data_IF_758255382455
#
_entry.id   IF_758255382455
#
_cell.length_a   1.000
_cell.length_b   1.000
_cell.length_c   1.000
_cell.angle_alpha   90.00
_cell.angle_beta   90.00
_cell.angle_gamma   90.00
#
_symmetry.space_group_name_H-M   'P 1'
#
loop_
_entity.id
_entity.type
_entity.pdbx_description
1 polymer ?
#
# COMPACT_ATOMS: atom_id res chain seq x y z
N UNK A 1 14.23 -2.52 10.30
CA UNK A 1 12.49 -2.71 10.31
C UNK A 1 12.26 -2.45 8.63
N UNK A 2 12.12 -3.80 8.00
CA UNK A 2 11.53 -3.95 7.06
C UNK A 2 10.17 -3.26 6.91
N UNK A 3 9.72 -2.25 6.55
CA UNK A 3 8.16 -1.47 5.84
C UNK A 3 8.06 -2.76 4.63
N UNK A 4 6.75 -3.12 5.19
CA UNK A 4 6.13 -4.05 4.17
C UNK A 4 5.12 -2.69 3.58
N UNK A 5 5.48 -2.46 2.01
CA UNK A 5 4.02 -1.65 1.20
C UNK A 5 3.50 -2.17 0.84
N UNK A 6 2.11 -2.22 1.01
CA UNK A 6 1.52 -2.95 -0.16
C UNK A 6 0.50 -1.51 -1.35
N UNK A 7 0.34 -2.90 -2.02
CA UNK A 7 -0.64 -1.59 -3.38
C UNK A 7 -1.60 -2.39 -3.63
N UNK A 8 -3.02 -2.06 -2.75
CA UNK A 8 -4.43 -2.17 -2.39
C UNK A 8 -4.89 -2.33 -4.23
N UNK A 9 -4.96 -1.68 -4.71
CA UNK A 9 -5.49 -1.52 -6.19
C UNK A 9 -4.45 -2.58 -7.25
N UNK A 10 -3.63 -2.73 -6.86
CA UNK A 10 -2.72 -4.18 -7.60
C UNK A 10 -3.16 -5.53 -7.15
N UNK A 11 -3.59 -5.78 -6.29
CA UNK A 11 -4.32 -6.80 -5.43
C UNK A 11 -5.39 -6.77 -5.92
N UNK A 12 -6.24 -5.97 -5.75
CA UNK A 12 -7.87 -6.34 -6.66
C UNK A 12 -8.05 -6.30 -8.32
N UNK A 13 -6.79 -5.73 -8.97
CA UNK A 13 -6.69 -5.84 -10.22
C UNK A 13 -6.04 -7.56 -10.62
N UNK A 14 -5.68 -7.93 -9.78
CA UNK A 14 -4.93 -9.34 -9.64
C UNK A 14 -6.03 -10.14 -9.21
N UNK A 15 -6.68 -10.14 -8.10
CA UNK A 15 -7.75 -10.99 -8.05
C UNK A 15 -8.81 -10.62 -9.23
N UNK A 16 -9.38 -9.56 -9.44
CA UNK A 16 -10.20 -10.04 -10.79
C UNK A 16 -9.27 -10.97 -12.50
N UNK A 17 -8.24 -10.89 -12.35
CA UNK A 17 -7.39 -11.08 -13.65
C UNK A 17 -8.18 -12.74 -12.96
N UNK A 18 -7.58 -13.69 -12.08
CA UNK A 18 -7.66 -14.61 -11.42
C UNK A 18 -9.50 -15.11 -11.69
N UNK A 19 -9.86 -14.31 -11.32
CA UNK A 19 -11.31 -14.83 -11.17
C UNK A 19 -12.08 -15.00 -12.61
N UNK A 20 -11.31 -14.16 -13.88
CA UNK A 20 -11.33 -14.39 -14.97
C UNK A 20 -11.35 -15.72 -15.49
N UNK A 21 -10.07 -15.82 -15.14
CA UNK A 21 -9.08 -17.42 -15.72
C UNK A 21 -9.99 -18.27 -15.16
N UNK A 22 -10.85 -18.18 -13.56
CA UNK A 22 -11.85 -19.31 -13.02
C UNK A 22 -12.66 -19.31 -14.08
N UNK A 23 -13.55 -18.12 -14.69
CA UNK A 23 -14.44 -18.38 -15.13
C UNK A 23 -13.77 -18.92 -16.64
N UNK A 24 -13.33 -18.83 -17.35
CA UNK A 24 -12.73 -19.22 -18.32
C UNK A 24 -12.69 -20.63 -18.47
N UNK A 25 -12.00 -21.15 -17.56
CA UNK A 25 -11.68 -22.65 -17.22
C UNK A 25 -12.86 -23.49 -16.97
N UNK A 26 -13.49 -22.67 -16.45
CA UNK A 26 -15.15 -23.39 -15.91
C UNK A 26 -16.35 -23.13 -17.10
N UNK A 27 -15.81 -22.80 -18.12
CA UNK A 27 -16.90 -22.64 -19.73
C UNK A 27 -15.83 -23.81 -20.45
N UNK A 28 -14.88 -23.54 -20.33
CA UNK A 28 -13.96 -24.60 -21.34
C UNK A 28 -14.69 -26.01 -20.80
N UNK A 29 -14.00 -26.50 -18.92
CA UNK A 29 -14.14 -28.01 -18.94
C UNK A 29 -15.79 -28.09 -19.04
N UNK A 30 -16.68 -27.37 -19.27
CA UNK A 30 -17.85 -27.31 -19.64
C UNK A 30 -18.42 -27.99 -21.01
N UNK A 31 -17.77 -27.29 -21.58
CA UNK A 31 -17.60 -27.44 -23.06
C UNK A 31 -17.18 -28.67 -23.68
N UNK A 32 -16.19 -28.96 -22.83
CA UNK A 32 -15.35 -30.44 -22.90
C UNK A 32 -16.31 -31.54 -22.28
N UNK A 33 -17.00 -30.96 -21.50
CA UNK A 33 -17.72 -32.37 -20.58
C UNK A 33 -18.24 -33.95 -21.52
N UNK A 34 -19.15 -33.12 -21.99
CA UNK A 34 -19.92 -34.06 -22.92
C UNK A 34 -19.29 -35.02 -24.09
N UNK A 35 -18.49 -34.24 -24.74
CA UNK A 35 -17.29 -34.87 -25.50
C UNK A 35 -16.44 -36.37 -24.53
N UNK A 36 -16.10 -36.23 -23.51
CA UNK A 36 -15.44 -36.94 -23.18
C UNK A 36 -15.45 -37.73 -21.96
N UNK A 37 -17.11 -37.82 -21.65
CA UNK A 37 -17.53 -38.95 -20.64
C UNK A 37 -18.52 -39.40 -21.62
N UNK A 38 -18.78 -39.49 -22.61
CA UNK A 38 -19.39 -39.87 -23.94
C UNK A 38 -19.18 -40.91 -24.54
N UNK A 39 -17.82 -41.38 -24.90
CA UNK A 39 -17.06 -42.23 -25.56
C UNK A 39 -17.56 -43.07 -26.12
N UNK A 40 -17.62 -43.15 -27.42
CA UNK A 40 -18.21 -44.33 -27.85
C UNK A 40 -17.09 -45.55 -28.61
N UNK A 41 -17.48 -46.78 -28.22
CA UNK A 41 -16.62 -47.69 -28.56
C UNK A 41 -16.60 -47.66 -30.26
N UNK A 42 -15.17 -47.72 -30.51
CA UNK A 42 -14.98 -47.99 -31.60
C UNK A 42 -15.48 -48.91 -32.58
N UNK A 43 -15.18 -50.24 -31.93
CA UNK A 43 -15.78 -51.56 -32.23
C UNK A 43 -16.74 -51.92 -31.25
N UNK A 44 -17.75 -53.34 -32.28
CA UNK A 44 -18.06 -54.26 -30.81
C UNK A 44 -17.55 -54.73 -29.67
N UNK A 45 -16.51 -55.07 -30.25
CA UNK A 45 -14.87 -56.03 -29.37
C UNK A 45 -15.20 -55.49 -27.59
N UNK A 46 -15.09 -56.18 -26.98
CA UNK A 46 -14.95 -56.25 -25.40
C UNK A 46 -13.73 -55.08 -25.41
N UNK A 47 -12.61 -55.06 -25.90
CA UNK A 47 -11.66 -54.77 -25.77
C UNK A 47 -11.81 -52.83 -26.51
N UNK A 48 -12.60 -52.37 -27.18
CA UNK A 48 -13.13 -51.47 -27.30
C UNK A 48 -13.76 -50.94 -26.68
N UNK A 49 -14.98 -51.46 -26.17
CA UNK A 49 -15.59 -51.21 -24.68
C UNK A 49 -15.41 -50.83 -24.03
N UNK A 50 -14.27 -51.54 -23.14
CA UNK A 50 -13.25 -51.24 -21.82
C UNK A 50 -12.49 -50.01 -22.08
N UNK A 51 -11.87 -49.95 -23.34
CA UNK A 51 -11.07 -48.74 -23.65
C UNK A 51 -12.44 -47.11 -23.43
N UNK A 52 -13.18 -47.27 -23.84
CA UNK A 52 -14.62 -46.30 -23.96
C UNK A 52 -14.93 -46.34 -22.55
N UNK A 53 -15.28 -47.48 -21.94
CA UNK A 53 -15.53 -46.79 -20.65
C UNK A 53 -14.47 -46.42 -19.70
N UNK A 54 -13.01 -46.95 -19.62
CA UNK A 54 -11.90 -46.46 -19.27
C UNK A 54 -11.61 -44.75 -18.77
N UNK A 55 -11.90 -43.90 -20.49
CA UNK A 55 -11.82 -42.70 -20.73
C UNK A 55 -12.91 -41.80 -20.12
N UNK A 56 -14.50 -42.72 -20.66
CA UNK A 56 -15.67 -42.00 -19.98
C UNK A 56 -15.80 -41.89 -18.34
N UNK A 57 -15.21 -42.79 -17.72
CA UNK A 57 -15.12 -42.90 -16.62
C UNK A 57 -13.89 -42.07 -15.70
N UNK A 58 -12.92 -41.93 -16.71
CA UNK A 58 -11.57 -40.95 -15.97
C UNK A 58 -12.09 -39.51 -15.95
N UNK A 59 -12.81 -39.21 -17.39
CA UNK A 59 -13.26 -38.34 -17.57
C UNK A 59 -14.58 -37.87 -16.44
N UNK A 60 -15.16 -38.52 -15.70
CA UNK A 60 -16.08 -38.33 -14.90
C UNK A 60 -15.45 -37.80 -13.60
N UNK A 61 -14.57 -38.81 -12.87
CA UNK A 61 -13.23 -38.31 -11.83
C UNK A 61 -12.99 -36.98 -12.08
N UNK A 62 -12.46 -36.95 -13.21
CA UNK A 62 -11.22 -35.35 -13.57
C UNK A 62 -12.94 -34.26 -13.86
N UNK A 63 -14.04 -33.97 -14.04
CA UNK A 63 -15.04 -33.21 -13.80
C UNK A 63 -15.33 -33.24 -12.44
N UNK A 64 -15.46 -34.37 -11.65
CA UNK A 64 -15.51 -34.09 -10.29
C UNK A 64 -14.24 -33.25 -8.99
N UNK A 65 -13.27 -33.59 -9.48
CA UNK A 65 -12.30 -32.77 -9.67
C UNK A 65 -11.77 -31.27 -9.82
N UNK A 66 -12.23 -31.36 -11.31
CA UNK A 66 -12.71 -30.05 -11.27
C UNK A 66 -13.85 -28.97 -10.70
N UNK A 67 -14.64 -29.16 -10.27
CA UNK A 67 -15.83 -28.95 -9.36
C UNK A 67 -15.03 -28.64 -8.03
N UNK A 68 -14.39 -29.44 -7.96
CA UNK A 68 -13.86 -29.05 -6.35
C UNK A 68 -12.33 -27.88 -6.39
N UNK A 69 -11.97 -27.96 -7.19
CA UNK A 69 -10.79 -26.96 -7.91
C UNK A 69 -11.38 -25.64 -8.52
N UNK A 70 -12.69 -25.56 -8.81
CA UNK A 70 -13.63 -24.33 -9.09
C UNK A 70 -13.59 -23.83 -7.87
N UNK A 71 -14.15 -24.28 -7.19
CA UNK A 71 -14.67 -24.09 -5.74
C UNK A 71 -13.75 -23.03 -4.54
N UNK A 72 -12.52 -24.10 -4.48
CA UNK A 72 -11.30 -23.80 -4.33
C UNK A 72 -10.92 -22.12 -4.78
N UNK A 73 -10.85 -22.19 -6.63
CA UNK A 73 -10.52 -21.38 -6.94
C UNK A 73 -11.33 -20.02 -6.47
N UNK A 74 -12.72 -20.10 -6.15
CA UNK A 74 -13.64 -19.01 -5.37
C UNK A 74 -12.96 -18.63 -4.09
N UNK A 75 -12.95 -19.75 -3.27
CA UNK A 75 -12.64 -19.37 -2.26
C UNK A 75 -11.27 -18.08 -1.68
N UNK A 76 -9.86 -18.65 -3.23
CA UNK A 76 -8.86 -18.22 -2.97
C UNK A 76 -9.26 -16.85 -3.59
N UNK A 77 -10.15 -16.66 -4.66
CA UNK A 77 -10.16 -14.72 -4.92
C UNK A 77 -11.14 -14.56 -3.44
N UNK A 78 -11.42 -14.60 -3.43
CA UNK A 78 -12.56 -14.28 -2.27
C UNK A 78 -11.81 -13.43 -0.98
N UNK A 79 -10.67 -14.52 -0.67
CA UNK A 79 -9.68 -14.47 0.56
C UNK A 79 -8.58 -13.29 -0.08
N UNK A 80 -8.21 -13.16 -1.39
CA UNK A 80 -7.29 -12.77 -2.05
C UNK A 80 -8.17 -10.90 -1.77
N UNK A 81 -9.16 -10.99 -2.49
CA UNK A 81 -9.80 -9.64 -2.40
C UNK A 81 -9.85 -8.91 -0.67
N UNK A 82 -10.42 -9.89 0.16
CA UNK A 82 -10.35 -9.49 1.58
C UNK A 82 -9.35 -9.53 2.45
N UNK A 83 -7.81 -9.94 2.15
CA UNK A 83 -6.58 -9.22 2.44
C UNK A 83 -6.67 -7.78 1.38
N UNK A 84 -6.85 -7.87 0.14
CA UNK A 84 -6.69 -6.53 -0.31
C UNK A 84 -7.20 -5.19 0.46
N UNK A 85 -8.37 -5.34 0.89
CA UNK A 85 -9.59 -4.32 2.06
C UNK A 85 -8.96 -4.62 3.31
N UNK A 86 -7.86 -5.19 4.18
CA UNK A 86 -7.49 -5.50 5.17
C UNK A 86 -6.17 -4.26 4.86
N UNK A 87 -5.50 -4.77 3.61
CA UNK A 87 -3.85 -3.48 3.43
C UNK A 87 -4.51 -2.02 3.88
N UNK A 88 -5.65 -1.88 3.27
CA UNK A 88 -6.61 -0.77 2.88
C UNK A 88 -6.78 -0.09 4.04
N UNK A 89 -7.34 -1.02 4.79
CA UNK A 89 -7.91 -0.61 5.99
C UNK A 89 -7.24 -0.23 6.97
N UNK A 90 -5.74 -0.79 6.89
CA UNK A 90 -4.63 -0.67 8.25
C UNK A 90 -4.17 0.69 7.66
N UNK A 91 -3.82 1.11 6.44
CA UNK A 91 -3.21 2.34 5.72
C UNK A 91 -3.99 3.86 6.53
N UNK A 92 -5.69 3.52 6.08
CA UNK A 92 -6.55 4.26 6.74
C UNK A 92 -6.30 5.00 8.19
N UNK A 93 -6.57 3.22 8.70
CA UNK A 93 -6.26 3.18 10.42
C UNK A 93 -5.41 4.41 11.06
N UNK A 94 -4.07 3.63 10.50
CA UNK A 94 -2.71 4.69 10.63
C UNK A 94 -2.99 6.21 10.44
N UNK A 95 -3.32 6.47 8.93
CA UNK A 95 -3.71 7.94 8.65
C UNK A 95 -4.75 8.84 9.83
N UNK A 96 -5.51 7.78 10.20
CA UNK A 96 -6.43 8.52 11.13
C UNK A 96 -6.15 8.74 12.66
N UNK A 97 -5.25 7.63 13.12
CA UNK A 97 -4.18 7.75 14.13
C UNK A 97 -3.98 9.13 14.32
N UNK A 98 -2.84 9.22 13.11
CA UNK A 98 -2.12 10.68 13.12
C UNK A 98 -2.79 11.86 12.80
N UNK A 99 -3.72 11.92 12.23
CA UNK A 99 -5.22 12.66 12.06
C UNK A 99 -5.57 13.32 13.44
N UNK A 100 -5.84 12.27 14.39
CA UNK A 100 -6.21 12.53 15.45
C UNK A 100 -5.26 13.37 16.80
N UNK A 101 -3.80 12.58 16.47
CA UNK A 101 -2.81 13.11 17.62
C UNK A 101 -2.62 14.60 16.81
N UNK A 102 -2.57 14.97 15.77
CA UNK A 102 -2.86 16.17 15.02
C UNK A 102 -3.58 17.39 15.71
N UNK A 103 -4.72 16.80 15.64
CA UNK A 103 -6.29 17.50 16.06
C UNK A 103 -5.76 17.98 17.26
N UNK A 104 -5.52 16.72 18.49
CA UNK A 104 -5.72 16.87 19.84
C UNK A 104 -3.93 18.09 19.94
N UNK A 105 -3.19 17.90 19.45
CA UNK A 105 -1.92 18.93 19.99
C UNK A 105 -2.89 20.22 18.66
N UNK A 106 -3.33 20.47 18.37
CA UNK A 106 -3.92 21.46 17.85
C UNK A 106 -4.65 22.01 18.73
N UNK A 107 -6.01 21.60 18.85
CA UNK A 107 -6.76 21.86 20.30
C UNK A 107 -5.80 22.21 21.65
N UNK A 108 -4.53 21.50 22.27
CA UNK A 108 -3.96 22.08 23.29
C UNK A 108 -3.31 23.37 22.47
N UNK A 109 -2.89 23.44 21.65
CA UNK A 109 -2.15 24.47 20.68
C UNK A 109 -2.92 25.70 20.74
N UNK A 110 -3.87 26.05 20.63
CA UNK A 110 -4.72 26.90 20.10
C UNK A 110 -4.92 28.26 21.18
N UNK A 111 -5.03 27.95 22.47
CA UNK A 111 -4.91 29.41 23.23
C UNK A 111 -3.52 29.99 22.92
N UNK A 112 -2.46 29.17 23.10
CA UNK A 112 -1.02 29.56 22.92
C UNK A 112 -0.51 30.17 21.59
N UNK A 113 -1.06 29.72 20.83
CA UNK A 113 -1.29 29.85 18.92
C UNK A 113 -2.23 31.41 19.01
N UNK A 114 -3.15 31.70 19.54
CA UNK A 114 -4.01 33.00 19.88
C UNK A 114 -3.05 34.31 20.52
N UNK A 115 -3.03 33.38 21.74
CA UNK A 115 -1.97 34.89 22.52
C UNK A 115 -0.82 35.29 22.66
N UNK A 116 0.08 34.39 22.01
CA UNK A 116 1.75 34.32 21.79
C UNK A 116 2.29 34.18 20.37
N UNK A 117 1.40 34.23 19.20
CA UNK A 117 1.59 33.48 18.23
C UNK A 117 2.16 32.06 17.77
N UNK A 118 2.73 31.37 18.90
CA UNK A 118 3.56 30.37 18.58
C UNK A 118 2.93 29.17 19.62
N UNK A 119 2.90 27.89 19.18
CA UNK A 119 2.30 26.52 19.78
C UNK A 119 3.00 26.43 21.33
N UNK A 120 2.16 25.67 22.10
CA UNK A 120 2.68 25.04 23.46
C UNK A 120 3.58 24.45 23.10
N UNK A 121 3.36 23.26 22.61
CA UNK A 121 4.03 22.17 22.67
C UNK A 121 3.94 21.64 20.81
N UNK A 122 5.17 21.76 20.57
CA UNK A 122 5.46 20.99 19.16
C UNK A 122 6.73 21.83 18.62
N UNK A 123 7.66 20.47 17.42
CA UNK A 123 8.95 21.06 16.83
C UNK A 123 8.52 22.62 15.94
N UNK A 124 9.31 22.95 15.68
CA UNK A 124 9.08 24.33 14.51
C UNK A 124 9.58 23.57 13.08
N UNK A 125 8.80 23.97 12.14
CA UNK A 125 9.01 24.04 11.03
C UNK A 125 10.40 24.23 10.21
N UNK A 126 10.73 23.27 9.36
CA UNK A 126 12.19 23.39 8.70
C UNK A 126 11.75 24.42 7.46
N UNK A 127 12.91 25.32 7.83
CA UNK A 127 13.22 25.78 6.40
C UNK A 127 12.99 25.09 5.30
N UNK A 128 12.61 25.63 4.55
CA UNK A 128 12.42 25.19 2.80
C UNK A 128 13.05 26.54 1.94
N UNK A 129 12.70 25.77 0.41
CA UNK A 129 13.56 26.86 -0.29
C UNK A 129 13.28 28.43 -0.54
N UNK A 130 11.77 28.30 -0.05
CA UNK A 130 10.86 29.43 0.00
C UNK A 130 11.05 30.47 0.46
N UNK A 131 11.14 29.65 1.72
CA UNK A 131 11.37 30.11 3.30
C UNK A 131 12.66 29.49 3.74
N UNK A 132 13.78 29.89 3.74
CA UNK A 132 14.72 29.27 4.15
C UNK A 132 14.82 29.03 5.86
N UNK A 133 14.90 30.05 6.90
CA UNK A 133 14.91 30.22 7.83
C UNK A 133 14.17 29.23 8.68
N UNK A 134 14.26 27.98 9.56
CA UNK A 134 14.21 27.23 10.14
C UNK A 134 12.67 28.40 11.51
N UNK A 135 11.75 27.23 11.35
CA UNK A 135 10.57 27.88 12.54
C UNK A 135 10.68 28.07 14.04
N UNK A 136 10.60 28.34 15.00
CA UNK A 136 10.89 28.09 16.48
C UNK A 136 9.93 27.07 16.84
N UNK A 137 10.39 26.29 17.80
CA UNK A 137 9.72 25.71 18.80
C UNK A 137 8.61 25.75 19.34
N UNK A 138 7.80 25.30 20.17
CA UNK A 138 6.97 25.11 20.67
C UNK A 138 7.37 26.07 22.39
N UNK A 139 6.67 26.62 22.71
CA UNK A 139 6.91 27.47 23.99
C UNK A 139 7.37 26.68 24.98
N UNK A 140 6.51 25.75 25.09
CA UNK A 140 6.80 24.62 26.57
C UNK A 140 8.02 23.69 26.20
N UNK A 141 7.58 23.12 25.36
CA UNK A 141 8.28 21.64 24.64
C UNK A 141 8.23 21.58 23.21
N UNK A 142 9.42 21.61 22.49
CA UNK A 142 9.33 21.18 21.06
C UNK A 142 10.84 21.82 20.71
N UNK A 143 11.47 21.54 19.49
CA UNK A 143 12.71 21.64 18.85
C UNK A 143 12.58 22.30 17.87
N UNK A 144 13.75 23.56 17.76
CA UNK A 144 13.72 24.53 16.67
C UNK A 144 13.54 23.75 15.41
N UNK A 145 12.88 24.33 14.41
CA UNK A 145 13.07 23.59 12.46
C UNK A 145 14.74 24.43 12.35
N UNK A 146 15.30 23.04 11.53
CA UNK A 146 15.78 23.41 10.81
C UNK A 146 16.14 24.22 9.58
N UNK A 147 17.35 25.14 9.26
CA UNK A 147 17.50 25.64 8.29
C UNK A 147 17.57 24.94 7.00
N UNK A 148 17.17 25.67 5.90
CA UNK A 148 17.04 25.34 4.41
C UNK A 148 18.66 25.55 4.17
N UNK A 149 19.22 24.43 3.43
CA UNK A 149 20.79 24.37 2.78
C UNK A 149 20.56 24.71 1.37
N UNK A 150 20.99 26.12 1.48
CA UNK A 150 21.24 26.61 -0.04
C UNK A 150 21.97 25.49 -1.17
N UNK A 151 21.26 25.63 -2.42
CA UNK A 151 21.87 24.83 -3.72
C UNK A 151 22.81 26.17 -4.73
N UNK A 152 22.07 27.15 -4.27
CA UNK A 152 22.25 28.72 -5.64
C UNK A 152 23.01 29.05 -4.85
N UNK A 153 24.65 29.69 -5.72
CA UNK A 153 26.25 29.87 -5.38
C UNK A 153 25.71 31.08 -5.12
N UNK A 154 26.58 31.36 -3.74
CA UNK A 154 26.97 32.67 -3.04
C UNK A 154 25.53 33.01 -2.47
N UNK A 155 24.73 32.19 -2.53
CA UNK A 155 23.52 32.65 -1.33
C UNK A 155 23.38 31.97 -0.16
N UNK A 156 23.34 32.30 1.21
CA UNK A 156 23.87 32.04 2.23
C UNK A 156 22.37 31.01 2.67
N UNK A 157 22.90 30.05 3.48
CA UNK A 157 21.84 28.75 4.09
C UNK A 157 20.61 29.67 5.02
N UNK A 158 19.51 29.11 5.50
CA UNK A 158 18.77 29.56 6.27
C UNK A 158 19.24 29.39 7.60
N UNK A 159 18.60 30.55 8.76
CA UNK A 159 19.48 30.08 10.04
C UNK A 159 18.16 29.38 10.99
N UNK A 160 18.90 28.48 11.91
CA UNK A 160 17.53 27.48 12.24
C UNK A 160 16.86 27.89 13.78
N UNK A 161 15.66 27.70 13.60
CA UNK A 161 14.80 28.18 14.48
C UNK A 161 14.92 27.89 15.76
N UNK A 162 14.42 28.81 17.42
CA UNK A 162 14.80 28.42 18.43
C UNK A 162 13.85 27.32 18.85
N UNK A 163 14.52 27.02 20.32
CA UNK A 163 13.56 25.96 21.11
C UNK A 163 13.01 26.50 22.08
N UNK A 164 11.92 25.18 22.50
CA UNK A 164 10.81 26.08 23.99
C UNK A 164 11.56 26.10 24.90
N UNK A 165 11.18 25.85 26.23
CA UNK A 165 11.78 25.70 27.27
C UNK A 165 12.33 24.56 27.66
N UNK A 166 12.22 23.59 26.85
CA UNK A 166 12.12 22.24 26.81
C UNK A 166 12.29 21.76 25.76
N UNK A 167 13.67 21.58 24.89
CA UNK A 167 14.18 21.01 23.31
C UNK A 167 15.74 21.83 23.16
N UNK A 168 16.06 21.47 22.09
CA UNK A 168 17.09 21.89 21.07
C UNK A 168 16.63 23.02 19.88
N UNK A 169 17.99 24.05 20.00
CA UNK A 169 17.25 24.37 18.95
C UNK A 169 17.72 24.45 17.03
N UNK A 170 17.13 24.81 16.54
CA UNK A 170 17.22 24.12 14.70
C UNK A 170 18.55 24.11 14.72
N UNK A 171 19.32 23.46 13.39
CA UNK A 171 20.36 23.67 12.83
C UNK A 171 20.33 24.76 12.15
N UNK A 172 21.42 25.38 11.24
CA UNK A 172 21.79 26.25 10.64
C UNK A 172 21.91 25.63 9.06
N UNK A 173 21.33 26.22 8.14
CA UNK A 173 21.55 25.26 7.02
C UNK A 173 22.57 25.96 5.98
N UNK A 174 23.29 25.06 5.24
CA UNK A 174 24.70 25.34 4.69
C UNK A 174 24.39 26.58 3.58
N UNK A 175 25.34 26.95 3.06
CA UNK A 175 25.46 28.60 2.17
C UNK A 175 25.65 27.67 0.71
N UNK A 176 25.20 27.89 -0.39
CA UNK A 176 24.99 27.55 -1.81
C UNK A 176 26.52 27.57 -2.16
N UNK A 177 27.41 26.62 -2.43
CA UNK A 177 28.85 26.37 -2.93
C UNK A 177 29.21 27.38 -3.70
N UNK A 178 30.10 28.25 -3.45
CA UNK A 178 30.77 29.31 -4.43
C UNK A 178 31.34 28.56 -5.92
N UNK A 179 30.68 28.94 -7.22
CA UNK A 179 30.96 28.84 -8.27
C UNK A 179 32.24 29.41 -8.29
N UNK A 180 33.63 28.82 -8.20
CA UNK A 180 34.56 28.65 -8.89
C UNK A 180 34.80 28.71 -10.25
N UNK A 181 34.75 29.98 -11.11
CA UNK A 181 34.93 30.15 -11.78
C UNK A 181 36.96 29.94 -12.19
N UNK A 182 37.09 28.63 -13.62
CA UNK A 182 37.83 28.09 -13.16
C UNK A 182 38.28 28.98 -14.95
#
# INVERSE_FOLDING_TARGET
>A
MSFVTAAPEMLATAAQNVANIGTSLSAANATAAASTTSVLAAGADEVSQAIARLFSDYATHYQSLNAQAAAFHHSFVQTLNAAGGAYSSAEAANASAQALEQNLLAVINAPAQALFGRPLIGNGANGTAASPNGGDGGILYGNGGNGFSQTTAGVAGGAGGSAGLIGNGGNGGAGGACLLYT
#
